data_IF_454474316462
#
_entry.id   IF_454474316462
#
_cell.length_a   1.000
_cell.length_b   1.000
_cell.length_c   1.000
_cell.angle_alpha   90.00
_cell.angle_beta   90.00
_cell.angle_gamma   90.00
#
_symmetry.space_group_name_H-M   'P 1'
#
loop_
_entity.id
_entity.type
_entity.pdbx_description
1 polymer ?
#
# COMPACT_ATOMS: atom_id res chain seq x y z
N UNK A 1 -15.10 4.21 1.70
CA UNK A 1 -14.86 3.29 1.13
C UNK A 1 -15.95 2.16 0.76
N UNK A 2 -15.70 1.51 -0.31
CA UNK A 2 -16.59 0.95 -0.92
C UNK A 2 -16.32 -0.65 -1.10
N UNK A 3 -16.86 -1.54 -0.22
CA UNK A 3 -16.71 -3.25 0.05
C UNK A 3 -16.39 -3.47 -1.97
N UNK A 4 -15.81 -4.55 -1.81
CA UNK A 4 -15.58 -5.34 -2.79
C UNK A 4 -16.68 -6.44 -3.25
N UNK A 5 -17.35 -6.62 -2.25
CA UNK A 5 -18.28 -7.99 -1.84
C UNK A 5 -17.41 -9.01 -2.64
N UNK A 6 -18.27 -9.92 -3.77
CA UNK A 6 -18.23 -11.02 -4.85
C UNK A 6 -16.85 -10.78 -5.40
N UNK A 7 -16.61 -9.63 -5.81
CA UNK A 7 -15.13 -9.18 -6.51
C UNK A 7 -13.92 -9.64 -5.72
N UNK A 8 -14.18 -9.32 -4.31
CA UNK A 8 -13.09 -9.92 -3.33
C UNK A 8 -12.10 -11.37 -3.50
N UNK A 9 -13.14 -12.08 -3.52
CA UNK A 9 -13.01 -13.84 -3.63
C UNK A 9 -12.48 -14.27 -5.12
N UNK A 10 -12.93 -13.61 -6.42
CA UNK A 10 -12.13 -13.23 -7.61
C UNK A 10 -11.28 -13.26 -8.01
N UNK A 11 -10.79 -11.53 -7.64
CA UNK A 11 -9.71 -10.59 -7.77
C UNK A 11 -8.35 -12.03 -6.90
N UNK A 12 -8.60 -12.49 -5.96
CA UNK A 12 -7.33 -13.07 -5.13
C UNK A 12 -7.48 -14.22 -5.88
N UNK A 13 -7.92 -15.26 -6.42
CA UNK A 13 -7.95 -15.84 -7.12
C UNK A 13 -6.73 -15.72 -8.76
N UNK A 14 -7.07 -14.53 -9.14
CA UNK A 14 -6.07 -14.08 -9.77
C UNK A 14 -5.21 -13.95 -9.66
N UNK A 15 -5.25 -12.96 -8.13
CA UNK A 15 -3.67 -12.51 -7.70
C UNK A 15 -3.32 -13.58 -7.24
N UNK A 16 -3.76 -14.79 -6.78
CA UNK A 16 -2.98 -15.93 -6.51
C UNK A 16 -2.56 -16.90 -7.39
N UNK A 17 -2.66 -16.59 -8.85
CA UNK A 17 -2.50 -17.17 -9.77
C UNK A 17 -2.57 -18.08 -10.02
N UNK A 18 -4.38 -18.74 -9.68
CA UNK A 18 -5.00 -19.64 -9.78
C UNK A 18 -5.41 -19.05 -11.26
N UNK A 19 -5.91 -20.47 -12.38
CA UNK A 19 -6.16 -21.44 -13.28
C UNK A 19 -7.24 -19.93 -13.52
N UNK A 20 -7.50 -19.75 -15.12
CA UNK A 20 -8.94 -18.41 -15.04
C UNK A 20 -8.67 -18.89 -16.58
N UNK A 21 -9.27 -17.87 -17.40
CA UNK A 21 -9.80 -17.99 -18.98
C UNK A 21 -9.58 -16.08 -19.02
N UNK A 22 -9.54 -15.97 -20.04
CA UNK A 22 -9.19 -14.41 -20.54
C UNK A 22 -10.95 -13.80 -20.22
N UNK A 23 -11.54 -14.51 -21.04
CA UNK A 23 -13.05 -13.84 -20.76
C UNK A 23 -13.43 -13.94 -19.57
N UNK A 24 -13.10 -14.26 -18.07
CA UNK A 24 -12.85 -14.27 -16.72
C UNK A 24 -12.21 -13.02 -16.40
N UNK A 25 -10.86 -12.52 -16.90
CA UNK A 25 -10.64 -11.70 -16.51
C UNK A 25 -11.22 -10.60 -16.96
N UNK A 26 -11.22 -10.52 -18.27
CA UNK A 26 -11.86 -9.45 -18.89
C UNK A 26 -13.37 -8.42 -18.37
N UNK A 27 -14.50 -9.94 -18.21
CA UNK A 27 -15.41 -9.60 -17.23
C UNK A 27 -14.92 -8.79 -15.91
N UNK A 28 -13.48 -9.91 -15.19
CA UNK A 28 -13.46 -8.70 -13.90
C UNK A 28 -13.07 -7.65 -13.83
N UNK A 29 -12.63 -7.50 -14.96
CA UNK A 29 -11.36 -6.37 -14.75
C UNK A 29 -13.12 -4.84 -15.75
N UNK A 30 -13.76 -5.24 -16.31
CA UNK A 30 -14.97 -4.85 -16.38
C UNK A 30 -16.17 -4.34 -15.24
N UNK A 31 -16.06 -5.06 -14.20
CA UNK A 31 -17.00 -5.29 -13.19
C UNK A 31 -16.32 -4.81 -12.01
N UNK A 32 -15.00 -4.80 -11.83
CA UNK A 32 -14.45 -3.78 -10.73
C UNK A 32 -14.61 -2.25 -11.27
N UNK A 33 -14.60 -1.95 -12.67
CA UNK A 33 -14.68 -0.44 -13.24
C UNK A 33 -15.92 0.19 -13.09
N UNK A 34 -17.24 -0.80 -13.38
CA UNK A 34 -18.06 -0.63 -12.75
C UNK A 34 -18.62 -0.04 -11.59
N UNK A 35 -17.99 -0.98 -10.48
CA UNK A 35 -17.57 -0.93 -8.94
C UNK A 35 -16.89 0.39 -8.54
N UNK A 36 -16.32 1.41 -9.37
CA UNK A 36 -15.37 2.36 -9.22
C UNK A 36 -16.16 3.24 -10.11
N UNK A 37 -17.14 3.11 -10.91
CA UNK A 37 -17.84 3.88 -11.04
C UNK A 37 -19.07 4.33 -10.10
N UNK A 38 -19.93 3.55 -9.59
CA UNK A 38 -20.81 3.61 -8.64
C UNK A 38 -20.15 4.19 -7.54
N UNK A 39 -18.60 3.70 -7.00
CA UNK A 39 -18.27 5.01 -5.46
C UNK A 39 -17.96 6.22 -5.79
N UNK A 40 -17.26 6.36 -6.93
CA UNK A 40 -17.02 7.95 -7.46
C UNK A 40 -18.43 8.63 -7.62
N UNK A 41 -19.34 7.91 -7.99
CA UNK A 41 -21.02 8.71 -8.44
C UNK A 41 -21.31 8.93 -7.04
N UNK A 42 -21.06 8.39 -5.99
CA UNK A 42 -21.91 8.05 -4.86
C UNK A 42 -20.94 9.56 -3.94
N UNK A 43 -19.79 9.35 -4.13
CA UNK A 43 -18.80 10.62 -3.76
C UNK A 43 -18.95 12.21 -4.30
N UNK A 44 -19.15 11.87 -5.23
CA UNK A 44 -19.74 13.22 -6.39
C UNK A 44 -20.53 13.22 -6.29
N UNK A 45 -22.04 12.83 -6.06
CA UNK A 45 -23.21 13.29 -5.37
C UNK A 45 -23.40 13.43 -3.73
N UNK A 46 -22.23 13.83 -3.27
CA UNK A 46 -22.52 14.42 -2.14
C UNK A 46 -22.63 15.55 -2.36
N UNK A 47 -23.67 16.41 -1.59
CA UNK A 47 -23.93 17.45 -1.44
C UNK A 47 -22.82 18.09 -0.84
N UNK A 48 -22.41 18.49 0.00
CA UNK A 48 -21.11 18.60 0.72
C UNK A 48 -19.66 19.38 -0.46
N UNK A 49 -19.96 18.58 -1.92
CA UNK A 49 -18.70 18.69 -2.74
C UNK A 49 -19.83 19.08 -4.19
N UNK A 50 -21.05 19.88 -3.51
CA UNK A 50 -21.94 20.44 -5.46
C UNK A 50 -20.36 21.79 -5.80
N UNK A 51 -20.23 22.37 -5.16
CA UNK A 51 -18.95 23.48 -5.25
C UNK A 51 -17.87 22.99 -6.31
N UNK A 52 -18.13 21.63 -6.24
CA UNK A 52 -16.09 21.26 -6.38
C UNK A 52 -16.36 20.60 -8.16
N UNK A 53 -16.34 20.86 -8.60
CA UNK A 53 -16.23 19.73 -10.18
C UNK A 53 -15.11 18.79 -10.55
N UNK A 54 -15.17 17.71 -10.55
CA UNK A 54 -14.64 16.69 -10.84
C UNK A 54 -14.08 16.87 -11.88
N UNK A 55 -12.74 16.87 -11.93
CA UNK A 55 -11.92 17.50 -13.41
C UNK A 55 -11.04 15.98 -13.91
N UNK A 56 -10.83 15.13 -13.32
CA UNK A 56 -9.54 14.38 -13.45
C UNK A 56 -10.39 12.72 -12.43
N UNK A 57 -10.20 11.79 -12.72
CA UNK A 57 -10.21 10.30 -12.16
C UNK A 57 -9.07 9.65 -12.43
N UNK A 58 -8.09 9.48 -11.27
CA UNK A 58 -6.79 8.75 -10.97
C UNK A 58 -7.05 7.13 -10.36
N UNK A 59 -6.64 6.61 -11.11
CA UNK A 59 -7.25 4.62 -10.75
C UNK A 59 -5.87 4.12 -10.17
N UNK A 60 -5.75 3.92 -9.72
CA UNK A 60 -4.78 2.39 -9.64
C UNK A 60 -4.80 1.37 -10.12
N UNK A 61 -6.34 0.92 -9.97
CA UNK A 61 -6.52 -0.37 -10.63
C UNK A 61 -6.47 -1.18 -9.21
N UNK A 62 -6.82 -2.90 -9.53
CA UNK A 62 -5.93 -3.96 -8.41
C UNK A 62 -4.96 -4.48 -9.12
N UNK A 63 -3.99 -4.59 -8.13
CA UNK A 63 -2.89 -5.57 -8.60
C UNK A 63 -3.30 -6.61 -8.26
N UNK A 64 -2.94 -7.47 -9.71
CA UNK A 64 -2.63 -8.86 -9.76
C UNK A 64 -1.91 -9.60 -10.04
N UNK A 65 -1.13 -9.03 -10.43
CA UNK A 65 0.73 -9.47 -10.61
C UNK A 65 1.56 -8.59 -10.64
N UNK A 66 2.83 -8.48 -9.75
CA UNK A 66 3.55 -7.49 -9.24
C UNK A 66 5.30 -8.38 -9.27
N UNK A 67 6.06 -8.58 -10.12
CA UNK A 67 7.32 -8.83 -10.65
C UNK A 67 7.77 -8.19 -11.57
N UNK A 68 9.13 -6.88 -11.16
CA UNK A 68 9.31 -6.38 -12.28
C UNK A 68 10.26 -6.82 -13.10
N UNK A 69 9.87 -6.95 -14.29
CA UNK A 69 9.61 -5.58 -14.90
C UNK A 69 8.28 -5.67 -15.48
N UNK A 70 7.08 -6.82 -14.79
CA UNK A 70 6.44 -7.39 -15.31
C UNK A 70 5.09 -7.13 -13.96
N UNK A 71 4.15 -6.05 -14.50
CA UNK A 71 2.86 -5.76 -13.37
C UNK A 71 1.97 -5.57 -14.06
N UNK A 72 0.73 -6.03 -13.60
CA UNK A 72 -0.42 -5.92 -14.38
C UNK A 72 -1.76 -5.66 -13.19
N UNK A 73 -2.01 -4.11 -12.95
CA UNK A 73 -2.71 -3.46 -12.38
C UNK A 73 -4.33 -3.77 -13.12
N UNK A 74 -5.12 -4.72 -12.73
CA UNK A 74 -6.40 -5.18 -13.47
C UNK A 74 -7.58 -4.00 -13.53
N UNK A 75 -8.16 -2.87 -14.60
CA UNK A 75 -8.69 -2.01 -15.07
C UNK A 75 -8.99 -1.94 -16.20
N UNK A 76 -10.53 -2.19 -16.28
CA UNK A 76 -11.24 -1.31 -17.87
C UNK A 76 -11.44 -0.32 -17.48
N UNK A 77 -10.94 0.92 -17.75
CA UNK A 77 -10.99 2.56 -17.79
C UNK A 77 -12.28 3.09 -18.35
N UNK A 78 -12.90 2.64 -19.76
CA UNK A 78 -13.60 3.27 -20.39
C UNK A 78 -14.99 3.52 -19.62
N UNK A 79 -15.91 2.15 -19.28
CA UNK A 79 -16.71 2.23 -18.34
C UNK A 79 -16.79 3.92 -17.36
N UNK A 80 -15.95 4.03 -16.55
CA UNK A 80 -15.74 5.07 -15.72
C UNK A 80 -15.74 6.28 -16.05
N UNK A 81 -14.69 6.47 -17.18
CA UNK A 81 -14.70 7.83 -18.14
C UNK A 81 -15.78 8.46 -18.74
N UNK A 82 -16.67 7.26 -19.26
CA UNK A 82 -18.07 7.75 -20.09
C UNK A 82 -19.18 8.00 -18.63
N UNK A 83 -18.65 7.07 -17.85
CA UNK A 83 -19.87 7.08 -16.90
C UNK A 83 -19.97 8.59 -16.45
N UNK A 84 -18.74 9.52 -15.88
CA UNK A 84 -18.30 10.30 -15.32
C UNK A 84 -18.20 11.42 -15.83
N UNK A 85 -18.14 11.27 -17.50
CA UNK A 85 -18.06 12.57 -18.70
C UNK A 85 -16.65 13.09 -18.09
N UNK A 86 -15.55 12.60 -17.45
CA UNK A 86 -14.08 13.09 -16.71
C UNK A 86 -12.99 12.29 -17.90
N UNK A 87 -11.62 12.91 -17.69
CA UNK A 87 -11.00 12.04 -17.96
C UNK A 87 -10.04 11.08 -16.92
N UNK A 88 -9.83 9.55 -17.44
CA UNK A 88 -9.35 8.52 -16.49
C UNK A 88 -7.90 8.95 -17.07
N UNK A 89 -7.07 8.81 -15.88
CA UNK A 89 -5.79 8.57 -15.88
C UNK A 89 -5.68 7.26 -15.09
N UNK A 90 -4.50 6.26 -15.73
CA UNK A 90 -4.53 4.71 -15.15
C UNK A 90 -3.18 4.17 -15.24
N UNK A 91 -2.91 3.13 -14.98
CA UNK A 91 -2.05 2.48 -14.59
C UNK A 91 -0.14 3.33 -14.65
N UNK A 92 -0.52 4.05 -13.70
CA UNK A 92 0.52 4.90 -13.02
C UNK A 92 2.24 4.09 -13.26
N UNK A 93 2.31 2.85 -13.21
CA UNK A 93 3.69 1.98 -13.31
C UNK A 93 3.97 2.43 -14.43
N UNK A 94 3.45 1.60 -15.50
CA UNK A 94 3.58 1.17 -16.59
C UNK A 94 5.17 2.07 -17.31
N UNK A 95 5.08 3.49 -17.23
CA UNK A 95 5.97 4.21 -17.51
C UNK A 95 7.47 3.98 -16.74
N UNK A 96 7.49 4.08 -15.46
CA UNK A 96 8.78 3.34 -14.68
C UNK A 96 9.06 2.02 -14.90
N UNK A 97 8.49 0.90 -15.19
CA UNK A 97 8.88 -0.27 -15.54
C UNK A 97 9.25 -0.59 -16.69
N UNK A 98 8.71 0.08 -18.06
CA UNK A 98 9.26 -0.02 -19.50
C UNK A 98 10.33 0.70 -19.19
N UNK A 99 10.87 1.92 -18.53
CA UNK A 99 12.35 2.49 -17.94
C UNK A 99 13.61 1.63 -17.19
N UNK A 100 12.99 0.24 -17.19
CA UNK A 100 13.82 -0.69 -16.32
C UNK A 100 13.93 -0.38 -14.44
N UNK A 101 12.90 0.26 -14.54
CA UNK A 101 12.04 0.80 -12.98
C UNK A 101 11.71 -0.52 -12.21
N UNK A 102 11.49 -0.42 -10.93
CA UNK A 102 10.24 -1.24 -10.49
C UNK A 102 9.09 -0.94 -9.92
N UNK A 103 8.81 0.21 -10.38
CA UNK A 103 7.04 0.83 -10.51
C UNK A 103 6.34 0.69 -9.60
N UNK A 104 6.89 0.26 -8.10
CA UNK A 104 6.92 1.04 -6.68
C UNK A 104 8.23 0.98 -5.97
N UNK A 105 7.83 1.29 -4.22
CA UNK A 105 6.68 2.26 -4.60
C UNK A 105 6.21 3.55 -4.86
N UNK A 106 5.28 4.01 -5.74
CA UNK A 106 5.21 5.00 -6.55
C UNK A 106 4.11 6.77 -6.03
N UNK A 107 3.83 6.13 -4.77
CA UNK A 107 3.67 7.32 -3.34
C UNK A 107 4.23 8.47 -2.86
N UNK A 108 5.50 8.21 -2.61
CA UNK A 108 6.46 8.71 -1.85
C UNK A 108 6.48 10.11 -2.15
N UNK A 109 6.74 10.75 -3.37
CA UNK A 109 6.14 12.11 -4.19
C UNK A 109 5.21 12.58 -3.36
N UNK A 110 3.93 11.79 -3.63
CA UNK A 110 2.81 12.40 -3.14
C UNK A 110 2.69 13.02 -1.34
N UNK A 111 3.53 11.71 -0.94
CA UNK A 111 3.44 11.66 0.63
C UNK A 111 4.56 13.30 1.05
N UNK A 112 5.72 13.01 0.13
CA UNK A 112 6.70 14.43 0.05
C UNK A 112 5.83 16.07 0.24
N UNK A 113 4.68 15.60 -0.95
CA UNK A 113 3.67 17.32 -1.00
C UNK A 113 2.77 17.00 0.63
N UNK A 114 2.45 16.02 0.40
CA UNK A 114 0.96 16.19 1.85
C UNK A 114 2.15 15.85 3.18
N UNK A 115 2.88 15.56 3.82
CA UNK A 115 3.23 15.73 4.90
C UNK A 115 4.81 15.76 5.33
N UNK A 116 5.54 16.54 3.89
CA UNK A 116 6.41 17.67 4.77
C UNK A 116 6.45 18.29 5.55
N UNK A 117 7.52 18.32 6.35
CA UNK A 117 6.91 19.24 7.78
C UNK A 117 8.57 19.98 7.87
N UNK A 118 8.33 21.25 8.87
CA UNK A 118 9.75 22.30 9.01
C UNK A 118 9.94 21.51 10.45
N UNK A 119 11.30 21.29 11.26
CA UNK A 119 12.06 20.93 11.91
C UNK A 119 11.86 19.93 12.37
N UNK A 120 11.37 18.62 11.48
CA UNK A 120 11.44 17.30 11.82
C UNK A 120 11.31 16.56 11.06
N UNK A 121 12.24 15.43 10.63
CA UNK A 121 12.35 14.29 10.12
C UNK A 121 11.20 13.23 10.04
N UNK A 122 10.05 12.68 8.86
CA UNK A 122 9.02 11.91 9.00
C UNK A 122 9.45 10.83 7.82
N UNK A 123 8.46 9.66 8.58
CA UNK A 123 8.39 8.09 8.27
C UNK A 123 7.08 8.46 8.12
N UNK A 124 6.77 8.44 7.13
CA UNK A 124 5.29 7.79 7.01
C UNK A 124 5.40 6.28 6.18
N UNK A 125 4.48 6.12 7.19
CA UNK A 125 4.41 4.18 7.22
C UNK A 125 3.28 3.62 6.95
N UNK A 126 3.11 3.49 5.60
CA UNK A 126 1.83 2.80 5.36
C UNK A 126 1.89 1.19 5.60
N UNK A 127 0.72 0.69 6.36
CA UNK A 127 0.37 -0.53 7.00
C UNK A 127 -0.29 -1.46 5.89
N UNK A 128 0.32 -1.58 4.70
CA UNK A 128 -0.79 -2.13 3.78
C UNK A 128 -0.71 -3.79 4.17
N UNK A 129 -0.78 -4.50 2.93
CA UNK A 129 -0.50 -5.67 2.20
C UNK A 129 0.73 -5.70 2.88
N UNK A 130 1.21 -5.56 2.26
CA UNK A 130 3.11 -5.31 2.44
C UNK A 130 3.17 -3.61 3.33
N UNK A 131 3.99 -3.19 3.87
CA UNK A 131 4.48 -2.45 4.49
C UNK A 131 5.25 -1.49 3.49
N UNK A 132 4.92 -0.58 3.50
CA UNK A 132 6.23 0.60 2.60
C UNK A 132 6.49 2.14 3.50
N UNK A 133 7.40 2.62 3.50
CA UNK A 133 8.08 3.59 3.62
C UNK A 133 8.48 4.53 3.14
N UNK A 134 7.80 6.01 3.11
CA UNK A 134 8.81 6.69 2.87
C UNK A 134 9.25 8.21 3.70
N UNK A 135 10.70 8.16 3.82
CA UNK A 135 11.31 8.91 4.50
C UNK A 135 11.50 10.56 4.57
N UNK A 136 10.86 11.50 4.75
CA UNK A 136 10.90 12.72 4.07
C UNK A 136 11.95 13.06 5.39
N UNK A 137 12.97 13.51 4.91
CA UNK A 137 13.80 14.77 5.39
C UNK A 137 13.12 16.16 5.94
N UNK A 138 13.63 16.56 7.01
CA UNK A 138 13.15 18.23 7.23
C UNK A 138 13.42 19.14 6.09
N UNK A 139 11.84 19.70 5.97
CA UNK A 139 11.53 20.66 4.97
C UNK A 139 12.44 21.82 5.36
N UNK A 140 12.97 22.29 6.59
CA UNK A 140 13.60 23.57 6.26
C UNK A 140 15.31 23.24 6.06
N UNK A 141 15.82 21.95 5.79
CA UNK A 141 17.22 21.88 5.57
C UNK A 141 16.94 22.28 4.20
N UNK A 142 17.63 23.46 4.01
CA UNK A 142 17.97 24.41 2.52
C UNK A 142 18.42 22.82 1.21
N UNK A 143 19.41 21.72 2.16
CA UNK A 143 20.20 20.96 1.43
C UNK A 143 19.19 19.48 1.01
N UNK A 144 17.77 19.90 1.64
CA UNK A 144 16.71 18.91 1.13
C UNK A 144 15.29 18.74 0.61
N UNK A 145 16.09 18.52 -0.91
CA UNK A 145 14.92 18.61 -2.20
C UNK A 145 14.70 17.40 -2.47
N UNK A 146 13.64 17.25 -3.17
CA UNK A 146 12.29 16.32 -3.24
C UNK A 146 13.19 14.79 -3.89
N UNK A 147 14.60 15.33 -4.01
CA UNK A 147 15.32 14.17 -4.35
C UNK A 147 15.92 13.45 -3.10
N UNK A 148 16.11 14.05 -1.96
CA UNK A 148 16.37 13.23 -0.47
C UNK A 148 15.47 12.20 0.00
N UNK A 149 14.33 12.29 -0.85
CA UNK A 149 13.15 11.37 -0.32
C UNK A 149 13.39 10.30 -0.81
N UNK A 150 13.29 9.05 0.17
CA UNK A 150 13.85 8.00 -0.23
C UNK A 150 12.47 6.95 0.10
N UNK A 151 12.17 5.56 -0.37
CA UNK A 151 11.21 5.13 0.28
C UNK A 151 11.82 3.71 -0.77
N UNK A 152 11.17 2.66 0.31
CA UNK A 152 10.85 0.85 -0.26
C UNK A 152 9.96 0.50 0.43
N UNK A 153 9.91 -0.46 0.20
CA UNK A 153 8.96 -1.59 0.65
C UNK A 153 9.88 -2.40 1.82
N UNK A 154 8.98 -2.59 2.92
CA UNK A 154 10.32 -2.98 4.32
C UNK A 154 9.68 -4.58 4.49
N UNK A 155 8.63 -4.83 4.53
CA UNK A 155 7.56 -6.25 4.78
C UNK A 155 6.90 -6.46 4.41
N UNK A 156 6.27 -7.87 4.47
CA UNK A 156 4.78 -8.50 4.45
C UNK A 156 3.95 -7.47 5.80
N UNK A 157 2.91 -7.25 5.56
CA UNK A 157 2.32 -6.62 7.02
C UNK A 157 0.96 -7.23 7.10
N UNK A 158 -0.10 -6.71 6.50
CA UNK A 158 -1.59 -6.97 6.53
C UNK A 158 -1.65 -8.24 6.06
N UNK A 159 -0.88 -8.65 4.62
CA UNK A 159 -1.10 -10.06 3.73
C UNK A 159 -0.62 -10.63 5.03
N UNK A 160 0.41 -11.21 5.34
CA UNK A 160 1.06 -11.69 6.49
C UNK A 160 -0.22 -12.26 7.33
N UNK A 161 -0.70 -11.00 7.97
CA UNK A 161 -1.64 -11.20 9.59
C UNK A 161 -2.68 -11.67 8.74
N UNK A 162 -3.11 -11.39 7.83
CA UNK A 162 -4.35 -11.55 7.18
C UNK A 162 -5.00 -13.27 6.90
N UNK A 163 -3.55 -13.73 6.01
CA UNK A 163 -3.50 -14.90 6.27
C UNK A 163 -3.41 -15.78 6.98
N UNK A 164 -2.67 -15.64 8.45
CA UNK A 164 -2.49 -16.02 9.41
C UNK A 164 -3.79 -16.42 9.84
N UNK A 165 -4.84 -14.93 10.23
CA UNK A 165 -6.22 -14.80 10.79
C UNK A 165 -6.99 -16.09 9.96
N UNK A 166 -7.09 -16.05 8.69
CA UNK A 166 -7.72 -16.72 7.39
C UNK A 166 -7.22 -18.18 8.19
N UNK A 167 -6.37 -18.67 8.53
CA UNK A 167 -5.32 -20.10 9.16
C UNK A 167 -5.96 -20.49 10.27
N UNK A 168 -5.94 -19.93 11.31
CA UNK A 168 -5.83 -19.92 12.46
C UNK A 168 -7.46 -19.72 13.11
N UNK A 169 -7.73 -18.91 12.77
CA UNK A 169 -9.47 -18.12 13.38
C UNK A 169 -10.19 -18.03 12.85
N UNK A 170 -10.38 -18.93 11.40
CA UNK A 170 -11.37 -18.55 10.17
C UNK A 170 -12.20 -16.81 10.04
N UNK A 171 -11.28 -16.08 10.27
CA UNK A 171 -11.78 -14.73 9.74
C UNK A 171 -10.69 -14.10 9.03
N UNK A 172 -11.60 -12.98 7.73
CA UNK A 172 -11.26 -12.69 6.99
C UNK A 172 -9.24 -11.73 7.30
N UNK A 173 -9.26 -11.35 8.42
CA UNK A 173 -8.34 -10.71 8.89
C UNK A 173 -9.11 -10.71 10.92
N UNK A 174 -7.48 -10.53 11.55
CA UNK A 174 -8.01 -9.91 13.05
C UNK A 174 -8.05 -8.64 13.28
N UNK A 175 -9.79 -8.53 13.61
CA UNK A 175 -10.50 -7.55 13.63
C UNK A 175 -9.89 -6.81 14.71
N UNK A 176 -9.53 -5.28 14.84
CA UNK A 176 -8.88 -4.47 16.08
C UNK A 176 -6.96 -5.16 16.61
N UNK A 177 -6.98 -6.32 15.80
CA UNK A 177 -5.61 -7.15 16.15
C UNK A 177 -6.27 -7.67 17.97
N UNK A 178 -7.44 -8.20 17.92
CA UNK A 178 -8.07 -8.64 19.10
C UNK A 178 -7.63 -9.93 19.78
N UNK A 179 -7.34 -11.47 18.47
CA UNK A 179 -6.48 -12.15 19.23
C UNK A 179 -5.29 -12.35 18.79
N UNK A 180 -4.79 -11.17 18.26
CA UNK A 180 -2.86 -10.61 18.56
C UNK A 180 -3.00 -10.05 20.20
N UNK A 181 -3.76 -9.19 20.22
CA UNK A 181 -3.96 -8.95 21.60
C UNK A 181 -3.93 -9.88 23.45
N UNK A 182 -4.43 -10.92 22.59
CA UNK A 182 -5.03 -12.38 23.62
C UNK A 182 -3.53 -13.13 23.85
N UNK A 183 -2.68 -12.67 23.22
CA UNK A 183 -1.44 -13.93 22.91
C UNK A 183 -0.25 -13.04 23.85
N UNK A 184 0.58 -14.10 23.62
CA UNK A 184 2.11 -13.95 23.97
C UNK A 184 3.32 -13.87 22.74
N UNK A 185 4.00 -13.01 22.86
CA UNK A 185 4.77 -13.20 22.49
C UNK A 185 5.78 -14.92 22.67
N UNK A 186 6.33 -15.34 21.40
CA UNK A 186 6.80 -16.26 21.44
C UNK A 186 8.28 -16.02 21.02
N UNK A 187 9.44 -15.78 21.13
CA UNK A 187 10.40 -15.40 21.03
C UNK A 187 11.10 -16.74 19.90
N UNK A 188 11.15 -18.09 20.31
CA UNK A 188 10.97 -18.83 19.18
C UNK A 188 10.04 -19.06 17.66
N UNK A 189 9.35 -18.00 17.78
CA UNK A 189 8.30 -17.36 16.82
C UNK A 189 8.85 -15.94 15.54
N UNK A 190 9.21 -15.45 16.82
CA UNK A 190 9.48 -14.16 16.43
C UNK A 190 10.52 -14.11 15.65
N UNK A 191 11.83 -14.27 16.49
CA UNK A 191 13.09 -14.48 16.05
C UNK A 191 13.81 -14.80 14.49
N UNK A 192 12.61 -16.33 13.96
CA UNK A 192 12.60 -16.34 12.60
C UNK A 192 12.37 -15.59 11.78
N UNK A 193 10.72 -15.45 12.32
CA UNK A 193 9.97 -14.30 11.59
C UNK A 193 10.54 -13.11 11.52
N UNK A 194 11.34 -12.40 12.09
CA UNK A 194 12.07 -10.92 11.48
C UNK A 194 13.31 -11.63 10.66
N UNK A 195 13.70 -12.20 10.99
CA UNK A 195 14.81 -13.24 9.74
C UNK A 195 14.72 -12.98 8.34
N UNK A 196 13.14 -13.36 8.04
CA UNK A 196 12.41 -14.00 6.85
C UNK A 196 11.99 -12.17 6.65
N UNK A 197 11.37 -11.38 7.76
CA UNK A 197 11.28 -10.09 7.08
C UNK A 197 12.17 -9.45 6.44
N UNK A 198 13.23 -9.25 7.31
CA UNK A 198 14.52 -9.07 7.19
C UNK A 198 15.41 -9.07 5.69
N UNK A 199 15.50 -10.53 5.46
CA UNK A 199 15.33 -10.85 3.82
C UNK A 199 14.85 -9.92 3.15
N UNK A 200 13.25 -9.58 3.35
CA UNK A 200 12.67 -8.67 2.46
C UNK A 200 12.99 -7.59 2.38
N UNK A 201 13.12 -7.09 3.90
CA UNK A 201 14.16 -5.41 3.38
C UNK A 201 15.10 -5.37 3.19
N UNK A 202 15.60 -5.95 3.13
CA UNK A 202 17.45 -6.20 2.70
C UNK A 202 17.47 -6.80 1.17
N UNK A 203 16.17 -6.60 0.51
CA UNK A 203 16.52 -7.41 -0.70
C UNK A 203 16.49 -6.17 -2.15
N UNK A 204 15.97 -4.61 -1.13
CA UNK A 204 15.88 -3.52 -2.13
C UNK A 204 15.40 -3.69 -3.21
N UNK A 205 14.06 -4.19 -3.39
CA UNK A 205 13.10 -4.35 -4.20
C UNK A 205 11.59 -3.88 -3.71
N UNK A 206 10.90 -4.15 -4.93
CA UNK A 206 9.47 -4.12 -4.36
C UNK A 206 8.92 -5.26 -3.96
N UNK A 207 7.72 -5.76 -3.03
CA UNK A 207 7.53 -6.70 -2.65
C UNK A 207 6.26 -6.86 -3.85
N UNK A 208 5.55 -8.28 -3.87
CA UNK A 208 4.84 -8.98 -4.50
C UNK A 208 4.46 -10.60 -4.38
N UNK A 209 3.90 -10.80 -5.70
CA UNK A 209 4.13 -11.81 -6.28
C UNK A 209 4.81 -12.73 -5.29
N UNK A 210 5.04 -14.07 -4.87
CA UNK A 210 5.78 -14.91 -4.24
C UNK A 210 6.25 -14.19 -2.88
N UNK A 211 6.10 -13.27 -2.45
CA UNK A 211 6.83 -12.99 -1.38
C UNK A 211 5.79 -12.97 0.42
N UNK A 212 4.60 -13.80 0.07
CA UNK A 212 4.17 -14.36 0.82
C UNK A 212 4.31 -15.37 1.77
N UNK A 213 4.57 -15.21 3.18
CA UNK A 213 5.61 -15.85 4.53
C UNK A 213 4.08 -16.79 5.07
N UNK A 214 2.99 -16.53 4.98
CA UNK A 214 1.86 -16.94 5.86
C UNK A 214 1.85 -18.15 5.94
N UNK A 215 2.36 -18.78 4.68
CA UNK A 215 2.48 -20.54 4.72
C UNK A 215 3.84 -21.30 5.56
N UNK A 216 4.61 -20.80 5.52
CA UNK A 216 5.84 -20.84 6.20
C UNK A 216 6.24 -20.94 7.25
N UNK A 217 5.29 -19.72 7.82
CA UNK A 217 4.84 -19.27 9.48
C UNK A 217 3.65 -20.58 9.79
N UNK A 218 3.14 -20.82 9.46
CA UNK A 218 1.82 -21.68 9.39
C UNK A 218 3.05 -23.38 10.05
N UNK A 219 3.27 -23.55 8.93
CA UNK A 219 4.68 -24.67 9.21
C UNK A 219 5.24 -24.69 10.50
N UNK A 220 6.00 -23.62 10.56
CA UNK A 220 6.91 -23.26 12.11
C UNK A 220 6.23 -22.63 13.10
N UNK A 221 4.81 -22.57 13.26
CA UNK A 221 4.36 -22.28 14.10
C UNK A 221 3.16 -23.62 14.83
N UNK A 222 3.69 -24.94 14.10
CA UNK A 222 2.57 -26.13 14.32
C UNK A 222 2.78 -26.56 15.77
N UNK A 223 1.54 -26.88 16.52
CA UNK A 223 1.45 -26.87 17.66
C UNK A 223 1.61 -25.50 18.83
N UNK A 224 1.41 -24.60 18.21
CA UNK A 224 1.27 -23.35 19.34
C UNK A 224 -0.42 -22.86 19.13
N UNK A 225 -0.55 -22.07 20.04
CA UNK A 225 -1.83 -21.37 20.02
C UNK A 225 -2.39 -20.37 19.19
N UNK A 226 -3.24 -20.21 17.98
CA UNK A 226 -3.78 -18.91 17.45
C UNK A 226 -3.15 -17.77 17.80
N UNK A 227 -3.15 -17.31 19.06
CA UNK A 227 -3.25 -15.75 19.42
C UNK A 227 -1.72 -15.28 19.50
N UNK A 228 -0.84 -16.96 19.97
CA UNK A 228 0.50 -16.56 20.37
C UNK A 228 1.35 -16.44 19.13
N UNK A 229 0.63 -17.34 17.98
CA UNK A 229 1.42 -16.95 16.68
C UNK A 229 1.15 -15.76 16.07
N UNK A 230 -0.31 -15.11 16.10
CA UNK A 230 -0.56 -13.88 15.82
C UNK A 230 0.04 -12.37 16.60
N UNK A 231 -0.10 -12.94 17.89
CA UNK A 231 1.09 -11.77 18.72
C UNK A 231 2.57 -11.65 18.20
N UNK A 232 3.28 -12.69 18.14
CA UNK A 232 4.42 -13.08 17.96
C UNK A 232 4.66 -12.24 16.10
N UNK A 233 4.34 -12.47 15.29
CA UNK A 233 3.61 -12.02 13.75
C UNK A 233 4.10 -10.37 13.66
N UNK A 234 2.77 -10.04 14.69
CA UNK A 234 2.75 -8.39 15.12
C UNK A 234 3.59 -7.66 16.10
N UNK A 235 4.83 -8.37 16.70
CA UNK A 235 6.20 -8.22 16.72
C UNK A 235 7.36 -8.00 16.27
N UNK A 236 7.27 -9.21 15.08
CA UNK A 236 8.26 -9.26 14.56
C UNK A 236 8.15 -8.07 13.22
N UNK A 237 6.91 -7.92 12.86
CA UNK A 237 6.61 -6.52 11.72
C UNK A 237 6.95 -5.32 12.40
N UNK A 238 6.39 -5.07 13.66
CA UNK A 238 6.70 -3.67 14.33
C UNK A 238 8.25 -3.77 14.45
N UNK A 239 9.04 -4.87 14.61
CA UNK A 239 10.69 -4.36 14.91
C UNK A 239 10.77 -4.39 13.32
N UNK A 240 10.88 -5.21 12.65
CA UNK A 240 11.38 -4.43 11.29
C UNK A 240 10.90 -3.39 10.94
N UNK A 241 9.66 -2.57 10.98
CA UNK A 241 9.92 -1.40 10.66
C UNK A 241 10.32 -0.66 11.39
N UNK A 242 10.12 -1.03 12.62
CA UNK A 242 11.21 0.18 13.63
C UNK A 242 12.55 0.61 13.36
N UNK A 243 13.40 -0.86 12.55
CA UNK A 243 15.04 -0.87 12.37
C UNK A 243 14.68 0.20 10.87
N UNK A 244 13.50 0.01 10.06
CA UNK A 244 13.87 1.05 8.59
C UNK A 244 13.54 2.52 9.20
N UNK A 245 13.23 2.72 10.18
CA UNK A 245 12.84 4.01 10.41
C UNK A 245 13.27 5.07 11.22
N UNK A 246 14.52 4.33 12.22
CA UNK A 246 15.33 4.62 13.04
C UNK A 246 15.46 6.36 12.66
N UNK A 247 15.42 6.74 13.69
CA UNK A 247 15.76 8.68 13.51
C UNK A 247 14.87 9.66 12.66
N UNK A 248 13.91 8.93 12.48
CA UNK A 248 12.60 9.51 11.58
C UNK A 248 11.40 9.34 13.15
N UNK A 249 10.47 10.67 13.20
CA UNK A 249 9.18 10.82 13.56
C UNK A 249 7.88 9.82 12.83
N UNK A 250 7.36 8.59 13.34
CA UNK A 250 6.65 7.68 12.43
C UNK A 250 5.49 8.07 12.14
N UNK A 251 4.76 8.19 11.15
CA UNK A 251 3.28 8.70 10.48
C UNK A 251 2.94 7.86 9.96
N UNK A 252 1.50 7.11 10.67
CA UNK A 252 1.41 5.10 10.48
C UNK A 252 0.17 5.96 9.50
N UNK A 253 -0.23 4.87 8.73
CA UNK A 253 -1.23 4.88 7.73
C UNK A 253 -1.28 3.86 6.97
N UNK A 254 -2.40 3.28 6.00
CA UNK A 254 -3.35 2.49 5.52
C UNK A 254 -4.09 1.23 6.96
N UNK A 255 -4.48 0.25 6.59
CA UNK A 255 -5.25 -0.58 6.96
C UNK A 255 -5.17 -1.30 8.81
N UNK A 256 -3.72 -1.12 8.30
CA UNK A 256 -3.21 -1.87 10.08
C UNK A 256 -3.01 -1.09 10.48
N UNK A 257 -4.21 0.52 10.71
CA UNK A 257 -3.40 1.65 11.91
C UNK A 257 -4.73 1.17 12.57
N UNK A 258 -5.68 0.17 12.13
CA UNK A 258 -6.47 -0.42 13.21
C UNK A 258 -6.53 -1.95 13.93
N UNK A 259 -5.17 -2.32 13.43
CA UNK A 259 -4.48 -3.20 14.22
C UNK A 259 -4.05 -2.68 15.91
N UNK A 260 -4.76 -2.49 16.76
CA UNK A 260 -4.41 -1.92 17.72
C UNK A 260 -3.06 -2.70 18.58
N UNK A 261 -2.90 -4.52 18.56
CA UNK A 261 -1.82 -5.10 18.80
C UNK A 261 -0.54 -4.42 18.03
N UNK A 262 -1.13 -4.47 16.86
CA UNK A 262 0.76 -4.01 15.66
C UNK A 262 1.19 -2.54 16.46
N UNK A 263 -0.11 -1.88 16.39
CA UNK A 263 0.06 -0.54 16.51
C UNK A 263 1.10 0.12 17.97
N UNK A 264 0.41 -0.76 19.07
CA UNK A 264 0.96 -0.70 20.16
C UNK A 264 2.31 -0.95 20.44
N UNK A 265 2.30 -1.90 19.70
CA UNK A 265 4.35 -2.54 19.49
C UNK A 265 4.92 -1.78 18.58
N UNK A 266 4.42 -0.72 17.85
CA UNK A 266 4.95 0.57 17.22
C UNK A 266 5.68 1.35 18.12
N UNK A 267 4.28 1.88 18.83
CA UNK A 267 4.41 2.90 20.08
C UNK A 267 5.87 2.26 21.16
N UNK A 268 5.74 1.52 21.39
CA UNK A 268 7.12 0.86 22.09
C UNK A 268 8.54 1.32 22.19
N UNK A 269 8.13 1.18 20.66
CA UNK A 269 9.84 0.53 20.21
C UNK A 269 9.93 2.04 18.87
N UNK A 270 9.38 2.60 18.90
CA UNK A 270 9.52 3.67 17.70
C UNK A 270 9.07 5.23 18.65
N UNK A 271 9.82 6.20 17.98
CA UNK A 271 10.06 7.60 18.27
C UNK A 271 9.13 8.25 17.83
N UNK A 272 7.74 8.96 18.65
CA UNK A 272 6.94 9.51 17.99
C UNK A 272 6.01 9.33 17.31
N UNK A 273 4.86 8.34 17.81
CA UNK A 273 4.02 7.94 16.42
C UNK A 273 3.03 9.05 16.35
N UNK A 274 2.59 8.99 15.16
CA UNK A 274 1.27 9.40 14.80
C UNK A 274 0.53 8.99 13.91
N UNK A 275 -0.64 9.21 13.39
CA UNK A 275 -1.34 9.27 12.29
C UNK A 275 -1.22 9.75 11.12
N UNK A 276 -1.94 9.41 9.75
CA UNK A 276 -1.94 10.48 8.76
C UNK A 276 -3.04 11.18 8.81
N UNK A 277 -4.55 10.52 10.06
CA UNK A 277 -5.29 10.91 10.42
C UNK A 277 -5.09 12.66 11.03
N UNK A 278 -4.15 12.31 12.18
CA UNK A 278 -3.84 13.39 13.34
C UNK A 278 -3.40 14.97 11.63
N UNK A 279 -2.69 14.45 11.46
CA UNK A 279 -2.09 15.65 9.95
C UNK A 279 -3.42 15.91 8.93
N UNK A 280 -4.90 14.97 9.27
CA UNK A 280 -6.32 15.85 8.35
C UNK A 280 -6.14 14.87 7.02
N UNK A 281 -5.48 13.99 6.84
CA UNK A 281 -5.76 12.93 5.76
C UNK A 281 -5.76 11.41 6.38
N UNK A 282 -7.21 10.97 6.26
CA UNK A 282 -7.78 10.03 7.07
C UNK A 282 -6.93 8.82 6.79
N UNK A 283 -6.40 7.68 7.70
CA UNK A 283 -5.29 6.74 7.17
C UNK A 283 -5.45 5.63 6.24
N UNK A 284 -6.67 5.92 6.14
CA UNK A 284 -8.15 4.32 5.22
C UNK A 284 -7.87 4.73 3.91
N UNK A 285 -7.71 5.97 3.96
CA UNK A 285 -7.68 7.18 2.47
C UNK A 285 -6.63 8.04 2.02
N UNK A 286 -5.05 7.92 2.82
CA UNK A 286 -3.81 8.32 2.21
C UNK A 286 -3.52 7.44 0.85
N UNK A 287 -3.28 6.46 0.61
CA UNK A 287 -3.16 6.20 -0.90
C UNK A 287 -4.62 6.69 -2.32
N UNK A 288 -5.75 6.31 -1.67
CA UNK A 288 -6.83 7.10 -2.58
C UNK A 288 -6.25 9.12 -2.93
N UNK A 289 -5.67 9.43 -1.63
CA UNK A 289 -5.32 10.34 -1.73
C UNK A 289 -4.11 10.93 -2.33
N UNK A 290 -2.84 10.38 -2.02
CA UNK A 290 -1.67 10.06 -3.40
C UNK A 290 -2.09 9.49 -4.35
N UNK A 291 -3.17 8.80 -4.76
CA UNK A 291 -3.18 8.68 -6.07
C UNK A 291 -3.95 10.04 -7.10
N UNK A 292 -4.58 10.34 -6.39
CA UNK A 292 -5.31 12.04 -7.11
C UNK A 292 -4.35 13.31 -6.89
N UNK A 293 -3.15 13.04 -6.00
CA UNK A 293 -1.89 14.25 -5.83
C UNK A 293 -1.43 13.83 -7.41
N UNK A 294 -0.86 12.22 -7.61
CA UNK A 294 -0.09 11.52 -8.31
C UNK A 294 -0.76 12.19 -9.93
N UNK A 295 -2.09 11.81 -10.18
CA UNK A 295 -2.77 12.30 -11.15
C UNK A 295 -2.76 13.45 -11.54
N UNK A 296 -3.12 14.48 -10.62
CA UNK A 296 -2.90 15.75 -10.96
C UNK A 296 -1.27 16.45 -11.24
N UNK A 297 -0.41 15.91 -11.06
CA UNK A 297 1.22 15.58 -11.39
C UNK A 297 1.16 14.95 -12.93
N UNK A 298 0.74 13.73 -13.18
CA UNK A 298 0.78 13.34 -14.17
C UNK A 298 0.02 14.48 -15.28
N UNK A 299 -1.53 15.00 -14.88
CA UNK A 299 -2.24 16.05 -16.18
C UNK A 299 -0.87 16.86 -16.25
N UNK A 300 -0.06 17.85 -15.43
CA UNK A 300 0.39 18.33 -15.52
C UNK A 300 2.16 18.28 -16.25
N UNK A 301 2.13 17.37 -16.28
CA UNK A 301 3.41 16.66 -16.91
C UNK A 301 4.64 16.58 -16.21
N UNK A 302 4.48 16.06 -14.95
CA UNK A 302 5.49 15.82 -13.94
C UNK A 302 5.78 14.15 -13.72
N UNK A 303 6.64 13.99 -13.50
CA UNK A 303 7.31 12.81 -13.06
C UNK A 303 6.88 12.62 -12.24
N UNK A 304 6.32 11.35 -12.20
CA UNK A 304 5.60 11.19 -10.45
C UNK A 304 6.37 9.49 -9.71
N UNK A 305 7.62 9.17 -10.31
CA UNK A 305 8.62 8.22 -9.88
C UNK A 305 9.23 8.68 -9.66
N UNK A 306 10.39 8.22 -8.50
CA UNK A 306 11.44 9.07 -8.28
C UNK A 306 12.80 7.57 -8.70
N UNK A 307 13.73 8.08 -8.86
CA UNK A 307 14.73 7.42 -9.76
C UNK A 307 15.28 6.43 -8.33
N UNK A 308 15.84 7.43 -7.38
CA UNK A 308 16.57 6.34 -6.21
C UNK A 308 15.70 5.90 -5.59
N UNK A 309 14.29 5.91 -5.60
CA UNK A 309 13.44 5.18 -5.25
C UNK A 309 13.02 3.67 -6.23
N UNK A 310 12.91 3.85 -7.04
CA UNK A 310 11.96 3.05 -8.40
C UNK A 310 13.42 2.17 -8.75
N UNK A 311 14.78 2.80 -8.30
CA UNK A 311 16.14 2.19 -9.66
C UNK A 311 16.42 2.30 -10.43
N UNK A 312 15.81 3.21 -11.48
CA UNK A 312 15.59 3.75 -12.72
C UNK A 312 17.20 4.46 -12.98
N UNK A 313 17.53 4.10 -13.85
CA UNK A 313 19.01 4.68 -14.66
C UNK A 313 18.62 5.94 -15.31
N UNK A 314 18.18 7.12 -14.66
CA UNK A 314 18.18 7.94 -15.47
C UNK A 314 16.94 8.91 -15.26
N UNK A 315 16.33 9.58 -15.71
CA UNK A 315 15.51 10.55 -15.83
C UNK A 315 14.31 9.64 -15.52
N UNK A 316 13.08 9.90 -14.57
CA UNK A 316 11.64 9.52 -14.57
C UNK A 316 11.17 9.90 -16.04
N UNK A 317 10.20 9.33 -16.16
CA UNK A 317 9.02 9.34 -17.09
C UNK A 317 7.84 10.03 -16.42
N UNK A 318 7.33 10.60 -17.61
CA UNK A 318 5.78 10.84 -17.74
C UNK A 318 4.80 9.80 -17.20
N UNK A 319 4.59 9.02 -16.36
CA UNK A 319 3.45 8.09 -16.40
C UNK A 319 1.91 8.52 -16.45
N UNK A 320 1.22 7.31 -16.49
CA UNK A 320 -0.29 7.84 -17.22
C UNK A 320 -0.70 6.92 -18.36
N UNK A 321 -1.65 6.48 -18.60
CA UNK A 321 -2.15 6.05 -19.78
C UNK A 321 -3.84 7.03 -19.44
N UNK A 322 -4.42 7.48 -20.40
CA UNK A 322 -5.54 8.53 -20.62
C UNK A 322 -6.61 7.71 -21.15
N UNK A 323 -7.35 7.77 -20.64
CA UNK A 323 -9.15 7.67 -21.52
C UNK A 323 -10.15 9.03 -21.37
N UNK A 324 -10.26 9.11 -22.10
CA UNK A 324 -11.37 10.69 -22.21
C UNK A 324 -12.71 10.05 -22.79
N UNK A 325 -13.47 10.98 -22.40
CA UNK A 325 -14.84 10.54 -22.15
C UNK A 325 -15.68 10.86 -23.73
#
# INVERSE_FOLDING_TARGET
SRPLDELAPRLRDVAEQRSTTAGEIARLSHDLALKHLEAVRAVAGNRRLEKHRLDLVCVHGQTVYHLPPVSWQLFQPAPLAHGLGVPVVYDLRAADLAKGGQGAPITPLADWVLFRAAGERRAIVNLGGYCNITRLADADDAASPVYAVSGADVCACNQLLDGLARALIDRPFDDGGRHASAGRPLPELVDPIIIRLGEQAAAKRSLGTGDELSRWILVLATGHRPEDVLRSACVAIARTIADAVIGHRVILAGGGVRNDCLVEELRTICNGIATTDDLGVPAQFREAVCFAVLGALCQDRVAITLPAITGLKGAAPISGHWVLP
#
